data_IF_124152558735
#
_entry.id   IF_124152558735
#
_cell.length_a   1.000
_cell.length_b   1.000
_cell.length_c   1.000
_cell.angle_alpha   90.00
_cell.angle_beta   90.00
_cell.angle_gamma   90.00
#
_symmetry.space_group_name_H-M   'P 1'
#
loop_
_entity.id
_entity.type
_entity.pdbx_description
1 polymer ?
#
# COMPACT_ATOMS: atom_id res chain seq x y z
N UNK A 1 -18.99 -11.20 -7.42
CA UNK A 1 -17.57 -11.50 -7.06
C UNK A 1 -17.32 -9.81 -6.50
N UNK A 2 -16.19 -9.83 -5.46
CA UNK A 2 -15.47 -8.87 -4.65
C UNK A 2 -14.63 -8.30 -5.59
N UNK A 3 -14.22 -6.93 -5.71
CA UNK A 3 -13.06 -6.65 -5.97
C UNK A 3 -11.53 -6.88 -5.04
N UNK A 4 -11.11 -7.65 -5.92
CA UNK A 4 -9.35 -7.72 -5.40
C UNK A 4 -9.01 -6.35 -5.03
N UNK A 5 -7.91 -6.38 -4.06
CA UNK A 5 -7.35 -4.83 -3.56
C UNK A 5 -5.95 -5.33 -2.86
N UNK A 6 -5.09 -4.51 -3.35
CA UNK A 6 -4.02 -4.56 -2.95
C UNK A 6 -3.41 -3.23 -2.12
N UNK A 7 -3.29 -3.32 -1.02
CA UNK A 7 -3.07 -1.87 -0.09
C UNK A 7 -1.70 -1.35 0.18
N UNK A 8 -1.44 -0.03 -0.53
CA UNK A 8 0.44 -0.19 -0.50
C UNK A 8 0.27 1.31 0.12
N UNK A 9 0.90 1.59 1.50
CA UNK A 9 1.82 2.23 2.49
C UNK A 9 2.92 2.73 2.07
N UNK A 10 2.79 4.20 1.77
CA UNK A 10 4.18 5.12 1.39
C UNK A 10 4.37 6.36 2.13
N UNK A 11 5.49 5.97 3.31
CA UNK A 11 5.92 7.06 3.98
C UNK A 11 7.54 7.68 4.05
N UNK A 12 7.82 9.10 5.03
CA UNK A 12 8.81 8.98 4.72
C UNK A 12 9.80 8.43 5.91
N UNK A 13 11.19 8.46 6.11
CA UNK A 13 11.81 7.90 7.93
C UNK A 13 11.56 9.36 8.39
N UNK A 14 11.01 10.60 7.56
CA UNK A 14 10.74 11.61 8.68
C UNK A 14 8.93 11.04 9.76
N UNK A 15 8.38 10.25 9.05
CA UNK A 15 7.13 9.84 8.90
C UNK A 15 6.57 8.98 10.22
N UNK A 16 5.42 9.62 11.04
CA UNK A 16 5.23 8.35 12.29
C UNK A 16 4.67 6.86 11.44
N UNK A 17 5.40 5.70 11.56
CA UNK A 17 5.27 4.63 11.26
C UNK A 17 3.86 4.35 11.84
N UNK A 18 3.64 4.52 13.14
CA UNK A 18 2.49 4.52 13.74
C UNK A 18 1.39 4.87 13.22
N UNK A 19 1.03 6.03 12.88
CA UNK A 19 0.46 7.08 11.91
C UNK A 19 -0.13 6.04 10.54
N UNK A 20 0.91 6.05 10.12
CA UNK A 20 0.65 4.86 9.08
C UNK A 20 -0.06 3.73 8.70
N UNK A 21 0.60 3.39 10.04
CA UNK A 21 -0.19 1.26 10.35
C UNK A 21 -1.62 1.68 10.42
N UNK A 22 -1.71 2.90 11.53
CA UNK A 22 -3.38 3.24 11.50
C UNK A 22 -4.16 3.37 9.97
N UNK A 23 -3.81 4.39 9.49
CA UNK A 23 -4.14 4.91 8.44
C UNK A 23 -4.67 3.39 7.29
N UNK A 24 -3.34 2.38 7.29
CA UNK A 24 -3.59 1.23 6.79
C UNK A 24 -4.74 0.43 6.98
N UNK A 25 -4.77 0.48 8.33
CA UNK A 25 -5.82 -0.28 9.12
C UNK A 25 -7.49 0.10 8.65
N UNK A 26 -7.27 1.53 8.81
CA UNK A 26 -8.75 2.16 8.69
C UNK A 26 -8.61 2.21 6.47
N UNK A 27 -7.98 2.22 5.53
CA UNK A 27 -8.21 1.61 4.76
C UNK A 27 -8.55 0.61 4.01
N UNK A 28 -7.94 -0.42 5.17
CA UNK A 28 -8.78 -1.93 5.24
C UNK A 28 -10.02 -2.16 5.31
N UNK A 29 -10.29 -1.36 6.18
CA UNK A 29 -11.78 -1.46 7.22
C UNK A 29 -12.40 -0.62 5.89
N UNK A 30 -12.22 0.71 5.22
CA UNK A 30 -12.94 0.84 4.27
C UNK A 30 -12.67 0.29 2.37
N UNK A 31 -12.36 -0.46 2.18
CA UNK A 31 -12.24 -1.40 1.48
C UNK A 31 -13.25 -2.19 1.81
N UNK A 32 -13.18 -3.11 2.80
CA UNK A 32 -14.19 -4.01 3.14
C UNK A 32 -15.50 -3.57 3.37
N UNK A 33 -15.94 -2.32 3.49
CA UNK A 33 -16.91 -1.80 3.70
C UNK A 33 -17.61 -1.57 1.92
N UNK A 34 -16.87 -1.26 0.88
CA UNK A 34 -16.78 -1.26 -0.29
C UNK A 34 -16.90 -2.65 -1.07
N UNK A 35 -17.41 -3.25 -0.24
CA UNK A 35 -17.57 -4.59 -1.04
C UNK A 35 -16.08 -5.14 -1.36
N UNK A 36 -14.93 -4.62 -1.21
CA UNK A 36 -14.01 -5.08 -1.50
C UNK A 36 -13.07 -6.36 -1.17
N UNK A 37 -11.57 -6.82 -1.21
CA UNK A 37 -11.38 -8.04 -0.58
C UNK A 37 -9.68 -7.59 -0.51
N UNK A 38 -8.79 -7.20 0.33
CA UNK A 38 -8.00 -7.03 0.20
C UNK A 38 -7.04 -8.34 0.93
N UNK A 39 -6.54 -8.31 -0.63
CA UNK A 39 -5.26 -9.74 -0.43
C UNK A 39 -3.68 -9.77 -0.39
N UNK A 40 -3.40 -8.42 -0.19
CA UNK A 40 -2.09 -8.10 -0.22
C UNK A 40 -2.02 -6.60 0.52
N UNK A 41 -0.66 -6.75 1.69
CA UNK A 41 -0.79 -4.93 2.21
C UNK A 41 0.77 -5.09 1.96
N UNK A 42 1.13 -3.72 1.58
CA UNK A 42 3.12 -3.77 0.94
C UNK A 42 2.88 -2.31 1.85
N UNK A 43 4.17 -1.90 2.19
CA UNK A 43 5.12 -0.62 3.28
C UNK A 43 5.75 -0.22 2.53
N UNK A 44 6.15 0.86 2.05
CA UNK A 44 7.43 1.47 1.75
C UNK A 44 8.40 2.93 2.38
N UNK A 45 9.10 2.80 3.13
CA UNK A 45 9.76 3.77 3.86
C UNK A 45 10.73 4.38 3.13
N UNK A 46 10.83 5.50 2.49
CA UNK A 46 11.70 6.31 1.75
C UNK A 46 12.46 7.45 2.25
N UNK A 47 13.08 8.08 2.12
CA UNK A 47 14.04 8.91 2.95
C UNK A 47 13.76 10.01 1.73
N UNK A 48 12.89 10.50 0.60
CA UNK A 48 12.42 11.34 -0.27
C UNK A 48 11.47 10.83 -1.26
N UNK A 49 10.52 11.08 -1.49
CA UNK A 49 9.40 10.59 -2.41
C UNK A 49 9.84 10.24 -4.10
N UNK A 50 9.57 9.25 -4.47
CA UNK A 50 10.07 9.18 -6.00
C UNK A 50 9.06 9.74 -6.95
N UNK A 51 9.55 10.91 -7.55
CA UNK A 51 8.52 11.67 -7.84
C UNK A 51 7.87 11.01 -9.38
N UNK A 52 8.44 9.60 -9.74
CA UNK A 52 8.06 9.27 -11.37
C UNK A 52 7.11 7.78 -10.61
N UNK A 53 7.05 7.42 -9.19
CA UNK A 53 6.35 6.14 -8.93
C UNK A 53 5.79 6.68 -7.64
N UNK A 54 6.06 7.40 -6.78
CA UNK A 54 5.86 7.41 -5.26
C UNK A 54 6.79 6.72 -4.44
N UNK A 55 6.64 5.37 -4.66
CA UNK A 55 6.69 4.00 -4.05
C UNK A 55 8.58 3.76 -4.60
N UNK A 56 9.20 4.33 -5.60
CA UNK A 56 10.43 3.40 -6.22
C UNK A 56 9.92 2.50 -7.25
N UNK A 57 10.96 2.11 -8.34
CA UNK A 57 10.60 1.22 -9.10
C UNK A 57 10.83 -0.24 -8.79
N UNK A 58 11.64 -0.63 -7.54
CA UNK A 58 11.48 -2.16 -7.22
C UNK A 58 10.37 -2.28 -6.72
N UNK A 59 9.91 -1.84 -6.10
CA UNK A 59 8.67 -1.50 -5.42
C UNK A 59 7.31 -1.57 -6.22
N UNK A 60 7.15 -1.23 -7.19
CA UNK A 60 6.22 -1.48 -8.09
C UNK A 60 6.41 -2.62 -8.99
N UNK A 61 7.61 -3.19 -9.08
CA UNK A 61 7.54 -4.54 -9.95
C UNK A 61 7.45 -5.82 -9.30
N UNK A 62 7.92 -5.84 -7.46
CA UNK A 62 6.94 -6.29 -6.73
C UNK A 62 5.68 -6.72 -6.54
N UNK A 63 4.82 -5.28 -6.32
CA UNK A 63 3.42 -5.44 -6.39
C UNK A 63 2.84 -5.61 -7.95
N UNK A 64 3.32 -5.32 -9.04
CA UNK A 64 3.11 -5.53 -10.33
C UNK A 64 3.20 -7.23 -10.32
N UNK A 65 4.17 -8.20 -9.34
CA UNK A 65 4.15 -9.42 -9.95
C UNK A 65 2.97 -10.09 -8.92
N UNK A 66 2.85 -9.37 -7.57
CA UNK A 66 1.58 -9.72 -6.61
C UNK A 66 0.16 -9.65 -7.62
N UNK A 67 0.46 -9.08 -8.85
CA UNK A 67 -1.40 -8.65 -9.60
C UNK A 67 -0.95 -10.35 -10.43
N UNK A 68 -0.29 -10.87 -10.61
CA UNK A 68 -0.34 -11.51 -11.33
C UNK A 68 0.22 -13.28 -11.35
N UNK A 69 -0.52 -13.49 -9.57
CA UNK A 69 -0.06 -14.55 -9.40
C UNK A 69 -1.99 -14.84 -8.79
#
# INVERSE_FOLDING_TARGET
MADKAIIVGVGLKSDSFVDLKESLAELEDLVYAAGGEVVATTVQVLEKSNPATLIGKGKTQEIAELVTQ
#
